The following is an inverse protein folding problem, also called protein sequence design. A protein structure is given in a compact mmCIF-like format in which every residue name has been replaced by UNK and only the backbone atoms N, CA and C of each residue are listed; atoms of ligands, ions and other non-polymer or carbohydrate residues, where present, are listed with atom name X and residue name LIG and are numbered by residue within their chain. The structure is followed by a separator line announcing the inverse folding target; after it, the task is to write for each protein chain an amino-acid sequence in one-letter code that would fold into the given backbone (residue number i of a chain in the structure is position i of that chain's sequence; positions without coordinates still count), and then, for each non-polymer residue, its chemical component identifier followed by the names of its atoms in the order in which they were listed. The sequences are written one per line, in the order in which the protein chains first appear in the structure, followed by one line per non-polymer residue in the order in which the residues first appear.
data_IF_148276371673
#
_entry.id   IF_148276371673
#
_cell.length_a   1.000
_cell.length_b   1.000
_cell.length_c   1.000
_cell.angle_alpha   90.00
_cell.angle_beta   90.00
_cell.angle_gamma   90.00
#
_symmetry.space_group_name_H-M   'P 1'
#
loop_
_entity.id
_entity.type
_entity.pdbx_description
1 polymer ?
#
# COMPACT_ATOMS: atom_id res chain seq x y z
N UNK A 1 -19.52 -57.33 5.75
CA UNK A 1 -18.99 -56.10 6.83
C UNK A 1 -17.73 -55.58 5.61
N UNK A 2 -18.23 -54.38 5.05
CA UNK A 2 -17.73 -53.39 4.06
C UNK A 2 -17.09 -52.32 4.95
N UNK A 3 -16.27 -51.94 5.12
CA UNK A 3 -15.44 -50.71 5.52
C UNK A 3 -15.13 -49.72 4.45
N UNK A 4 -16.24 -48.47 4.72
CA UNK A 4 -16.18 -47.42 3.91
C UNK A 4 -14.76 -46.44 4.67
N UNK A 5 -13.67 -46.31 4.27
CA UNK A 5 -13.02 -45.43 5.20
C UNK A 5 -13.28 -44.39 4.56
N UNK A 6 -13.15 -43.29 5.71
CA UNK A 6 -13.75 -42.12 5.55
C UNK A 6 -12.37 -41.14 4.91
N UNK A 7 -11.56 -40.97 3.61
CA UNK A 7 -10.72 -39.88 3.39
C UNK A 7 -10.97 -38.61 4.04
N UNK A 8 -10.67 -37.94 5.36
CA UNK A 8 -10.80 -36.87 5.83
C UNK A 8 -9.70 -36.27 5.20
N UNK A 9 -10.33 -34.86 4.16
CA UNK A 9 -9.35 -33.61 3.77
C UNK A 9 -9.18 -32.87 4.99
N UNK A 10 -7.48 -32.61 5.35
CA UNK A 10 -6.80 -32.18 6.63
C UNK A 10 -6.62 -30.88 5.78
N UNK A 11 -7.14 -30.63 5.07
CA UNK A 11 -6.45 -29.33 4.65
C UNK A 11 -7.50 -28.13 4.27
N UNK A 12 -8.72 -28.60 4.83
CA UNK A 12 -9.85 -27.31 5.14
C UNK A 12 -10.47 -27.00 4.22
N UNK A 13 -11.37 -26.19 3.89
CA UNK A 13 -12.56 -25.51 2.25
C UNK A 13 -12.07 -24.28 2.10
N UNK A 14 -11.69 -24.06 0.89
CA UNK A 14 -11.81 -22.55 -0.04
C UNK A 14 -12.34 -22.24 -0.41
N UNK A 15 -12.02 -20.83 1.19
CA UNK A 15 -12.74 -19.33 0.96
C UNK A 15 -12.67 -18.65 -0.02
N UNK A 16 -13.92 -18.32 -1.15
CA UNK A 16 -13.72 -17.23 -2.49
C UNK A 16 -13.49 -15.88 -1.59
N UNK A 17 -12.71 -15.38 -1.69
CA UNK A 17 -12.82 -13.96 -1.76
C UNK A 17 -12.69 -13.17 -2.57
N UNK A 18 -13.82 -11.62 -2.45
CA UNK A 18 -13.63 -10.50 -3.71
C UNK A 18 -12.27 -10.26 -3.80
N UNK A 19 -12.30 -10.14 -5.28
CA UNK A 19 -10.61 -9.48 -5.35
C UNK A 19 -9.33 -10.09 -4.75
N UNK A 20 -9.21 -11.69 -5.49
CA UNK A 20 -8.14 -12.31 -5.45
C UNK A 20 -7.76 -12.68 -6.47
N UNK A 21 -6.47 -13.23 -6.44
CA UNK A 21 -5.37 -12.99 -7.95
C UNK A 21 -4.34 -11.94 -8.32
N UNK A 22 -3.85 -12.03 -9.56
CA UNK A 22 -2.70 -11.58 -9.73
C UNK A 22 -2.86 -10.31 -9.87
N UNK A 23 -3.96 -9.79 -10.43
CA UNK A 23 -4.74 -8.29 -10.79
C UNK A 23 -4.81 -7.44 -9.63
N UNK A 24 -5.22 -8.03 -8.58
CA UNK A 24 -4.83 -7.18 -7.17
C UNK A 24 -4.14 -7.37 -6.58
N UNK A 25 -2.74 -7.83 -6.89
CA UNK A 25 -2.00 -8.09 -6.16
C UNK A 25 -1.03 -7.15 -6.90
N UNK A 26 0.11 -6.48 -5.92
CA UNK A 26 0.98 -5.13 -6.55
C UNK A 26 2.25 -5.66 -7.23
N UNK A 27 2.48 -4.83 -8.67
CA UNK A 27 3.52 -4.80 -8.99
C UNK A 27 4.60 -4.27 -9.64
N UNK A 28 5.81 -4.46 -10.54
CA UNK A 28 6.49 -3.07 -10.61
C UNK A 28 5.95 -1.70 -10.44
N UNK A 29 4.75 -1.62 -11.37
CA UNK A 29 4.57 -0.15 -12.10
C UNK A 29 3.53 0.27 -10.88
N UNK A 30 2.55 -0.60 -9.76
CA UNK A 30 1.04 -0.35 -9.20
C UNK A 30 1.49 -1.02 -7.85
N UNK A 31 1.22 -0.33 -7.02
CA UNK A 31 0.92 -0.20 -5.37
C UNK A 31 -0.66 -0.94 -5.46
N UNK A 32 -1.04 -1.97 -5.16
CA UNK A 32 -2.75 -2.44 -4.99
C UNK A 32 -3.24 -2.92 -4.16
N UNK A 33 -4.19 -2.29 -3.42
CA UNK A 33 -4.58 -2.99 -2.28
C UNK A 33 -5.93 -3.81 -2.47
N UNK A 34 -5.91 -4.34 -1.47
CA UNK A 34 -7.51 -5.14 -1.13
C UNK A 34 -7.87 -5.06 0.41
N UNK A 35 -8.71 -4.05 0.62
CA UNK A 35 -9.66 -3.78 1.90
C UNK A 35 -11.00 -4.24 2.11
N UNK A 36 -11.21 -4.82 3.52
CA UNK A 36 -12.71 -5.73 4.01
C UNK A 36 -13.05 -4.45 4.87
N UNK A 37 -14.43 -4.11 5.07
CA UNK A 37 -15.24 -3.63 6.25
C UNK A 37 -16.64 -4.18 6.26
N UNK A 38 -16.87 -4.35 7.90
CA UNK A 38 -18.04 -4.90 7.91
C UNK A 38 -18.65 -3.72 9.28
N UNK A 39 -19.90 -4.00 9.36
CA UNK A 39 -20.51 -3.13 10.00
C UNK A 39 -22.34 -3.28 9.84
N UNK A 40 -23.34 -3.26 10.69
CA UNK A 40 -24.88 -2.95 10.36
C UNK A 40 -24.80 -1.35 9.37
N UNK A 41 -23.97 -0.55 9.36
CA UNK A 41 -24.14 1.23 8.75
C UNK A 41 -23.19 0.96 7.57
N UNK A 42 -24.00 0.82 5.92
CA UNK A 42 -23.59 0.58 4.70
C UNK A 42 -21.89 1.46 5.10
N UNK A 43 -21.88 2.99 5.52
CA UNK A 43 -21.10 4.07 5.17
C UNK A 43 -20.46 3.16 6.05
N UNK A 44 -20.39 3.20 7.31
CA UNK A 44 -19.36 2.91 8.28
C UNK A 44 -18.38 1.43 7.74
N UNK A 45 -19.21 0.64 6.76
CA UNK A 45 -18.74 -0.81 6.22
C UNK A 45 -17.68 -0.26 5.63
N UNK A 46 -18.48 0.89 4.21
CA UNK A 46 -17.39 1.10 3.51
C UNK A 46 -15.97 1.95 3.68
N UNK A 47 -15.99 2.79 5.04
CA UNK A 47 -15.01 3.57 5.39
C UNK A 47 -14.32 2.69 5.99
N UNK A 48 -14.81 1.40 6.45
CA UNK A 48 -13.45 0.12 7.24
C UNK A 48 -12.73 -0.08 6.26
N UNK A 49 -13.50 -0.74 4.79
CA UNK A 49 -12.66 -1.32 3.92
C UNK A 49 -11.80 -0.04 3.08
N UNK A 50 -12.37 0.90 2.77
CA UNK A 50 -11.13 2.06 2.47
C UNK A 50 -10.14 2.49 3.20
N UNK A 51 -9.98 2.39 4.76
CA UNK A 51 -9.11 2.53 5.80
C UNK A 51 -8.11 0.93 5.99
N UNK A 52 -9.17 0.00 5.35
CA UNK A 52 -7.49 -1.29 5.20
C UNK A 52 -7.39 -1.23 3.99
N UNK A 53 -7.77 -0.74 3.21
CA UNK A 53 -7.03 -0.58 1.84
C UNK A 53 -5.87 0.11 2.03
N UNK A 54 -6.39 1.69 2.80
CA UNK A 54 -5.01 2.38 3.11
C UNK A 54 -4.01 2.02 4.00
N UNK A 55 -4.19 1.40 4.92
CA UNK A 55 -3.03 0.74 5.32
C UNK A 55 -2.58 -0.32 5.05
N UNK A 56 -2.90 -1.36 4.12
CA UNK A 56 -2.40 -2.18 3.27
C UNK A 56 -1.06 -1.67 1.88
N UNK A 57 -1.85 -0.07 1.23
CA UNK A 57 -0.95 0.39 0.82
C UNK A 57 0.63 0.76 1.00
N UNK A 58 -0.08 1.79 2.37
CA UNK A 58 1.18 2.34 3.20
C UNK A 58 2.10 1.24 4.25
N UNK A 59 1.88 -0.10 4.32
CA UNK A 59 2.69 -0.82 4.87
C UNK A 59 3.60 -1.09 3.16
N UNK A 60 2.85 -1.39 2.13
CA UNK A 60 4.16 -1.35 1.16
C UNK A 60 4.74 -0.29 0.49
N UNK A 61 3.94 0.51 0.59
CA UNK A 61 4.95 1.87 0.24
C UNK A 61 6.27 2.21 1.24
N UNK A 62 5.65 1.86 2.35
CA UNK A 62 7.13 1.50 3.46
C UNK A 62 8.43 0.68 3.11
N UNK A 63 7.39 -0.47 2.59
CA UNK A 63 8.58 -1.62 2.00
C UNK A 63 9.64 -1.42 1.18
N UNK A 64 8.76 -0.61 0.06
CA UNK A 64 9.29 -0.05 -1.41
C UNK A 64 10.48 1.00 -0.88
N UNK A 65 9.92 2.05 -0.18
CA UNK A 65 10.83 3.02 0.26
C UNK A 65 11.99 2.16 1.08
N UNK A 66 11.99 1.40 1.92
CA UNK A 66 12.81 0.65 2.56
C UNK A 66 13.96 0.22 1.40
N UNK A 67 13.36 -0.64 0.50
CA UNK A 67 14.63 -1.14 -0.45
C UNK A 67 15.17 -0.19 -1.64
N UNK A 68 14.14 1.11 -1.58
CA UNK A 68 14.84 2.58 -2.36
C UNK A 68 15.79 2.83 -1.47
N UNK A 69 15.72 3.22 -0.48
CA UNK A 69 16.94 3.57 0.25
C UNK A 69 17.90 2.76 0.54
N UNK A 70 17.66 1.56 0.97
CA UNK A 70 18.90 0.53 0.54
C UNK A 70 19.81 0.61 -0.81
N UNK A 71 19.05 0.32 -2.18
CA UNK A 71 19.54 0.88 -3.10
C UNK A 71 20.62 1.67 -3.13
N UNK A 72 20.15 2.88 -2.86
CA UNK A 72 21.06 4.27 -2.99
C UNK A 72 21.42 4.96 -1.55
N UNK A 73 21.87 3.97 -0.59
CA UNK A 73 22.21 3.90 0.58
C UNK A 73 23.62 4.49 0.39
N UNK A 74 24.60 3.74 -0.42
CA UNK A 74 25.89 4.14 -0.79
C UNK A 74 26.25 5.87 -1.02
N UNK A 75 25.07 6.31 -1.88
CA UNK A 75 24.87 8.16 -2.20
C UNK A 75 24.64 8.76 -1.14
N UNK A 76 24.18 8.31 -0.11
CA UNK A 76 23.77 9.36 1.52
C UNK A 76 25.26 9.47 1.82
N UNK A 77 25.55 11.18 1.38
CA UNK A 77 26.95 11.53 1.72
C UNK A 77 26.38 11.74 3.50
N UNK A 78 27.37 11.66 4.75
CA UNK A 78 27.36 11.72 6.35
C UNK A 78 26.68 11.06 6.87
N UNK A 79 27.38 11.11 8.14
CA UNK A 79 26.25 10.44 9.26
C UNK A 79 24.94 10.01 9.56
N UNK A 80 23.71 10.80 8.73
CA UNK A 80 22.60 11.21 8.95
C UNK A 80 21.98 10.64 7.92
N UNK A 81 22.47 10.09 7.49
CA UNK A 81 21.76 8.50 6.60
C UNK A 81 20.23 7.78 7.59
N UNK A 82 20.55 7.66 8.60
CA UNK A 82 19.08 6.89 9.71
C UNK A 82 18.38 8.21 9.98
N UNK A 83 18.89 9.58 9.72
CA UNK A 83 17.64 10.48 10.08
C UNK A 83 16.77 10.53 8.93
N UNK A 84 17.82 10.42 7.83
CA UNK A 84 17.16 10.69 6.12
C UNK A 84 15.98 9.58 6.20
N UNK A 85 16.44 7.98 6.68
CA UNK A 85 15.27 6.85 6.32
C UNK A 85 14.64 6.90 7.69
N UNK A 86 14.36 7.55 8.59
CA UNK A 86 13.04 7.89 9.83
C UNK A 86 12.42 8.81 8.96
N UNK A 87 13.45 10.30 8.74
CA UNK A 87 11.97 10.90 8.04
C UNK A 87 11.32 11.08 6.70
N UNK A 88 11.58 9.72 5.77
CA UNK A 88 11.21 9.68 4.58
C UNK A 88 10.12 8.67 5.10
N UNK A 89 10.72 7.31 6.30
CA UNK A 89 8.98 6.56 6.70
C UNK A 89 7.90 7.30 6.95
N UNK A 90 8.68 8.22 7.95
CA UNK A 90 7.50 9.00 8.93
C UNK A 90 6.48 9.91 7.72
N UNK A 91 7.43 10.40 6.51
CA UNK A 91 6.56 11.15 5.45
C UNK A 91 5.76 10.55 4.61
N UNK A 92 6.18 8.84 4.43
CA UNK A 92 5.27 8.00 3.74
C UNK A 92 4.03 7.49 4.33
N UNK A 93 4.11 7.75 5.77
CA UNK A 93 2.68 7.19 6.74
C UNK A 93 1.83 8.41 6.43
N UNK A 94 2.09 9.74 6.81
CA UNK A 94 1.42 10.62 6.48
C UNK A 94 1.02 11.03 5.43
N UNK A 95 1.67 10.83 4.11
CA UNK A 95 1.23 10.94 2.64
C UNK A 95 0.32 9.61 2.54
N UNK A 96 0.23 8.34 2.77
CA UNK A 96 -0.30 7.34 2.29
C UNK A 96 -1.80 7.56 3.06
N UNK A 97 -1.88 8.13 4.71
CA UNK A 97 -3.12 8.29 5.53
C UNK A 97 -4.00 9.49 5.15
N UNK A 98 -3.63 10.53 4.96
CA UNK A 98 -3.71 11.48 4.36
C UNK A 98 -4.14 12.12 2.78
N UNK A 99 -3.01 11.90 1.90
CA UNK A 99 -3.55 12.60 0.76
C UNK A 99 -2.61 11.37 -0.37
N UNK A 100 -3.80 10.34 -1.07
CA UNK A 100 -3.30 9.59 -1.67
C UNK A 100 -4.33 10.34 -3.13
N UNK A 101 -3.58 11.38 -4.02
CA UNK A 101 -4.27 12.28 -4.68
C UNK A 101 -4.35 10.92 -6.21
N UNK A 102 -4.24 10.25 -6.20
CA UNK A 102 -4.40 9.80 -7.32
C UNK A 102 -4.25 7.92 -7.05
N UNK A 103 -5.31 7.28 -6.74
CA UNK A 103 -5.90 6.61 -5.84
C UNK A 103 -6.76 6.18 -7.52
N UNK A 104 -6.66 5.23 -7.75
CA UNK A 104 -7.82 4.36 -8.76
C UNK A 104 -8.43 3.27 -8.13
N UNK A 105 -9.79 3.36 -7.82
CA UNK A 105 -10.60 2.08 -7.41
C UNK A 105 -10.84 1.09 -8.97
N UNK A 106 -10.45 0.20 -8.24
CA UNK A 106 -10.57 -1.19 -9.59
C UNK A 106 -11.65 -1.74 -8.99
N UNK A 107 -12.56 -1.90 -8.26
CA UNK A 107 -13.68 -2.53 -7.06
C UNK A 107 -14.44 -2.22 -6.32
N UNK A 108 -15.49 -2.59 -6.17
CA UNK A 108 -16.05 -2.68 -4.96
C UNK A 108 -17.24 -3.90 -4.95
N UNK A 109 -17.20 -4.70 -3.96
CA UNK A 109 -18.26 -6.07 -3.62
C UNK A 109 -18.56 -5.28 -2.38
N UNK A 110 -20.33 -5.24 -2.50
CA UNK A 110 -21.16 -4.75 -1.23
C UNK A 110 -22.32 -5.85 -0.85
N UNK A 111 -22.04 -6.47 0.21
CA UNK A 111 -23.24 -7.95 0.56
C UNK A 111 -23.98 -7.44 1.85
N UNK A 112 -25.39 -7.87 1.56
CA UNK A 112 -25.82 -7.72 3.39
C UNK A 112 -26.04 -9.56 3.78
N UNK A 113 -25.42 -9.07 4.67
CA UNK A 113 -25.37 -10.83 5.59
C UNK A 113 -26.53 -10.73 5.89
N UNK A 114 -26.19 -12.54 6.46
CA UNK A 114 -27.59 -12.71 7.34
C UNK A 114 -28.39 -12.05 8.75
N UNK A 115 -26.58 -11.49 9.40
CA UNK A 115 -27.56 -10.78 10.79
C UNK A 115 -27.46 -9.40 10.37
N UNK A 116 -27.73 -8.98 8.98
CA UNK A 116 -28.54 -7.98 8.15
C UNK A 116 -27.13 -6.98 8.36
N UNK A 117 -25.95 -7.11 8.69
CA UNK A 117 -25.15 -6.08 8.51
C UNK A 117 -24.35 -6.25 7.29
N UNK A 118 -23.30 -5.00 6.44
CA UNK A 118 -23.29 -4.60 5.28
C UNK A 118 -21.82 -5.26 5.30
N UNK A 119 -21.01 -6.02 4.50
CA UNK A 119 -19.70 -6.44 4.11
C UNK A 119 -19.53 -5.57 3.17
N UNK A 120 -18.46 -4.73 2.72
CA UNK A 120 -18.08 -4.53 1.91
C UNK A 120 -16.41 -4.86 1.64
N UNK A 121 -16.50 -4.58 0.18
CA UNK A 121 -14.59 -4.75 -0.15
C UNK A 121 -14.21 -4.19 -1.35
N UNK A 122 -13.22 -3.36 -0.97
CA UNK A 122 -12.93 -2.57 -2.08
C UNK A 122 -10.90 -3.18 -2.45
N UNK A 123 -11.32 -2.52 -3.99
CA UNK A 123 -9.66 -2.98 -4.83
C UNK A 123 -9.45 -1.75 -5.20
N UNK A 124 -8.39 -1.09 -5.06
CA UNK A 124 -7.64 0.31 -5.39
C UNK A 124 -6.08 -0.64 -5.97
N UNK A 125 -6.04 0.49 -6.67
CA UNK A 125 -4.56 0.79 -7.27
C UNK A 125 -3.96 2.11 -7.10
N UNK A 126 -2.31 2.95 -7.08
CA UNK A 126 -2.11 3.45 -7.22
C UNK A 126 -0.42 3.41 -8.02
N UNK A 127 -0.42 4.61 -9.43
CA UNK A 127 0.72 4.66 -9.47
C UNK A 127 2.36 4.86 -8.84
N UNK A 128 3.21 3.86 -8.73
CA UNK A 128 4.63 4.16 -7.81
C UNK A 128 5.08 5.36 -8.29
N UNK A 129 4.61 5.60 -9.61
CA UNK A 129 5.62 7.08 -10.43
C UNK A 129 4.99 8.28 -9.77
N UNK A 130 3.81 8.23 -9.66
CA UNK A 130 2.47 9.43 -8.70
C UNK A 130 2.61 9.70 -7.73
N UNK A 131 3.15 8.46 -6.82
CA UNK A 131 3.40 8.12 -5.26
C UNK A 131 4.72 9.06 -5.19
N UNK A 132 5.89 8.53 -5.56
CA UNK A 132 6.95 9.11 -5.69
C UNK A 132 7.25 10.88 -5.60
N UNK A 133 6.30 10.81 -7.00
CA UNK A 133 6.33 12.27 -6.99
C UNK A 133 5.69 13.17 -6.05
N UNK A 134 4.41 12.77 -5.15
CA UNK A 134 3.45 13.20 -4.11
C UNK A 134 4.44 13.22 -3.05
N UNK A 135 5.22 12.34 -2.85
CA UNK A 135 5.99 11.96 -1.88
C UNK A 135 7.47 13.28 -1.92
N UNK A 136 7.83 13.16 -3.10
CA UNK A 136 8.75 14.11 -3.54
C UNK A 136 8.30 15.60 -2.99
N UNK A 137 7.14 16.02 -3.66
CA UNK A 137 6.91 17.05 -3.49
C UNK A 137 6.37 17.77 -2.11
N UNK A 138 6.00 16.86 -1.32
CA UNK A 138 5.81 16.67 0.47
C UNK A 138 7.65 16.71 0.93
N UNK A 139 7.85 16.37 0.27
CA UNK A 139 9.66 16.47 1.20
C UNK A 139 9.82 17.64 0.74
N UNK A 140 9.80 18.03 -0.54
CA UNK A 140 10.17 19.52 -0.49
C UNK A 140 9.81 20.73 0.14
N UNK A 141 8.54 20.33 0.61
CA UNK A 141 7.85 21.67 1.46
C UNK A 141 7.76 21.33 3.07
N UNK A 142 7.79 20.33 3.28
CA UNK A 142 7.88 19.89 4.80
C UNK A 142 9.26 20.64 5.57
N UNK A 143 8.96 21.96 6.27
CA UNK A 143 10.07 22.66 7.35
C UNK A 143 10.33 21.61 7.98
N UNK A 144 9.88 20.59 8.70
CA UNK A 144 10.40 20.01 10.08
C UNK A 144 11.60 18.98 9.56
N UNK A 145 11.95 18.61 8.21
CA UNK A 145 13.27 18.02 7.49
C UNK A 145 14.50 19.00 7.29
N UNK A 146 15.20 18.24 8.11
CA UNK A 146 16.57 19.03 7.33
C UNK A 146 16.86 19.54 6.36
N UNK A 147 17.73 20.23 5.66
CA UNK A 147 18.26 20.37 4.48
C UNK A 147 19.07 19.30 3.82
N UNK A 148 20.34 18.64 4.74
CA UNK A 148 20.95 17.79 4.22
C UNK A 148 19.11 16.09 3.68
N UNK A 149 18.90 15.90 4.60
CA UNK A 149 17.42 14.88 4.68
C UNK A 149 16.76 15.27 3.31
N UNK A 150 16.31 16.17 3.34
CA UNK A 150 15.53 16.66 2.34
C UNK A 150 16.31 16.73 0.73
N UNK A 151 17.69 16.97 0.76
CA UNK A 151 17.90 16.56 -0.39
C UNK A 151 18.42 15.27 -1.09
N UNK A 152 18.60 14.85 0.48
CA UNK A 152 19.07 13.01 -0.22
C UNK A 152 17.58 12.27 -0.35
N UNK A 153 16.67 12.46 0.43
CA UNK A 153 15.50 12.04 -0.18
C UNK A 153 14.72 12.35 -1.55
N UNK A 154 14.76 13.72 -2.08
CA UNK A 154 14.69 14.01 -3.20
C UNK A 154 15.94 13.71 -4.15
N UNK A 155 16.58 12.75 -3.92
CA UNK A 155 17.97 12.56 -4.48
C UNK A 155 17.27 10.80 -5.35
N UNK A 156 16.73 9.87 -3.62
CA UNK A 156 16.66 9.04 -4.01
C UNK A 156 15.25 8.78 -4.42
N UNK A 157 14.43 9.95 -4.37
CA UNK A 157 13.23 9.42 -5.16
C UNK A 157 12.92 9.97 -6.64
N UNK A 158 13.93 10.97 -7.04
CA UNK A 158 14.45 11.15 -8.56
C UNK A 158 14.76 9.63 -9.25
N UNK A 159 15.78 9.18 -8.89
CA UNK A 159 16.12 8.62 -9.19
C UNK A 159 15.63 7.23 -9.10
N UNK A 160 14.51 6.99 -8.39
CA UNK A 160 13.37 5.65 -7.86
C UNK A 160 12.48 6.21 -9.69
N UNK A 161 11.65 7.68 -9.54
CA UNK A 161 11.13 8.01 -10.81
C UNK A 161 11.48 7.64 -11.54
N UNK A 162 12.70 8.12 -12.27
CA UNK A 162 13.58 7.78 -13.36
C UNK A 162 13.93 5.96 -13.89
N UNK A 163 14.04 5.62 -12.61
CA UNK A 163 13.97 3.74 -13.21
C UNK A 163 12.82 3.81 -13.32
N UNK A 164 11.76 3.84 -12.67
CA UNK A 164 10.23 3.50 -13.13
C UNK A 164 9.90 4.07 -14.71
N UNK A 165 10.13 5.06 -14.98
CA UNK A 165 10.25 6.01 -16.27
C UNK A 165 10.94 5.23 -17.57
N UNK A 166 12.35 4.46 -17.06
CA UNK A 166 13.16 3.86 -18.23
C UNK A 166 12.08 2.21 -18.46
N UNK A 167 11.40 1.82 -17.39
CA UNK A 167 10.63 0.98 -17.95
C UNK A 167 9.33 0.50 -18.25
N UNK A 168 8.83 1.68 -18.49
CA UNK A 168 7.27 2.10 -19.17
C UNK A 168 7.44 1.69 -20.68
#
# INVERSE_FOLDING_TARGET
IVLLSSCSNSAGTQVKTPFSGKKYMSDARHFRGVGMGQSANLNIAKSKAELETRKSIAQQVRTNLKVVSDAYSSELVGTQASETVEKFESLAREVTNNTIGDIRQLGQDIRQLEDQTYRVHVAVEIKKKAMFRFLKDKARNDAKISELARAQMITMLDKEIERLESEE
#
